data_IF_361474113310
#
_entry.id   IF_361474113310
#
_cell.length_a   1.000
_cell.length_b   1.000
_cell.length_c   1.000
_cell.angle_alpha   90.00
_cell.angle_beta   90.00
_cell.angle_gamma   90.00
#
_symmetry.space_group_name_H-M   'P 1'
#
loop_
_entity.id
_entity.type
_entity.pdbx_description
1 polymer ?
#
# COMPACT_ATOMS: atom_id res chain seq x y z
N UNK A 1 6.25 10.22 -10.05
CA UNK A 1 6.20 8.57 -10.33
C UNK A 1 7.21 7.73 -10.93
N UNK A 2 7.73 6.62 -10.49
CA UNK A 2 8.24 5.98 -11.16
C UNK A 2 8.09 4.98 -12.40
N UNK A 3 7.20 6.05 -13.49
CA UNK A 3 6.54 5.79 -14.93
C UNK A 3 6.56 3.97 -15.14
N UNK A 4 7.68 3.53 -14.81
CA UNK A 4 7.79 2.01 -15.35
C UNK A 4 7.26 0.83 -14.49
N UNK A 5 6.78 0.98 -12.83
CA UNK A 5 6.52 0.12 -12.04
C UNK A 5 5.14 -0.35 -11.45
N UNK A 6 4.99 -1.09 -12.05
CA UNK A 6 3.30 -1.65 -11.32
C UNK A 6 3.63 -2.50 -10.46
N UNK A 7 3.46 -2.14 -9.21
CA UNK A 7 3.72 -3.78 -8.37
C UNK A 7 2.14 -4.46 -7.63
N UNK A 8 2.95 -5.45 -7.37
CA UNK A 8 1.78 -6.44 -6.71
C UNK A 8 1.50 -6.45 -5.16
N UNK A 9 1.05 -5.99 -3.89
CA UNK A 9 0.58 -6.21 -2.80
C UNK A 9 0.46 -7.56 -2.44
N UNK A 10 1.27 -7.95 -1.89
CA UNK A 10 1.76 -9.97 -2.06
C UNK A 10 0.34 -10.73 -1.30
N UNK A 11 -0.41 -9.82 -0.15
CA UNK A 11 -1.12 -10.06 0.39
C UNK A 11 -2.76 -10.53 0.12
N UNK A 12 -2.57 -9.66 -1.61
CA UNK A 12 -3.80 -10.43 -2.60
C UNK A 12 -3.49 -11.78 -3.06
N UNK A 13 -2.45 -12.65 -2.73
CA UNK A 13 -2.12 -13.96 -3.09
C UNK A 13 -1.80 -14.88 -1.98
N UNK A 14 -2.08 -14.55 -0.75
CA UNK A 14 -1.14 -15.09 0.52
C UNK A 14 -1.95 -16.35 0.93
N UNK A 15 -3.23 -16.95 0.36
CA UNK A 15 -3.64 -18.12 0.32
C UNK A 15 -2.09 -19.38 -0.63
N UNK A 16 -2.06 -18.80 -1.73
CA UNK A 16 -0.66 -19.09 -2.30
C UNK A 16 0.95 -19.25 -1.97
N UNK A 17 0.71 -18.54 -0.85
CA UNK A 17 2.64 -17.84 -0.56
C UNK A 17 2.43 -18.72 0.28
N UNK A 18 1.56 -19.03 1.45
CA UNK A 18 1.19 -20.36 2.39
C UNK A 18 1.14 -21.98 2.00
N UNK A 19 1.15 -21.67 -0.07
CA UNK A 19 1.23 -23.24 -0.33
C UNK A 19 2.57 -23.56 -1.25
N UNK A 20 3.90 -22.44 -1.10
CA UNK A 20 4.76 -22.41 -1.91
C UNK A 20 4.95 -20.87 -1.78
N UNK A 21 5.87 -20.20 -1.39
CA UNK A 21 5.88 -18.68 -1.09
C UNK A 21 6.91 -18.42 -2.68
N UNK A 22 7.92 -19.55 -3.15
CA UNK A 22 8.70 -19.17 -4.42
C UNK A 22 7.89 -19.59 -5.19
N UNK A 23 6.96 -20.20 -5.70
CA UNK A 23 6.69 -20.24 -6.85
C UNK A 23 5.55 -19.76 -6.80
N UNK A 24 4.53 -19.22 -6.21
CA UNK A 24 3.57 -18.20 -6.29
C UNK A 24 4.45 -17.04 -6.43
N UNK A 25 5.46 -16.38 -5.74
CA UNK A 25 6.40 -15.08 -6.62
C UNK A 25 6.13 -15.18 -8.11
N UNK A 26 7.38 -16.50 -8.55
CA UNK A 26 7.63 -16.25 -9.40
C UNK A 26 6.57 -16.13 -10.47
N UNK A 27 5.63 -16.86 -9.91
CA UNK A 27 4.04 -16.87 -11.02
C UNK A 27 3.60 -15.30 -11.10
N UNK A 28 4.17 -14.15 -10.17
CA UNK A 28 3.38 -12.89 -10.29
C UNK A 28 4.78 -12.09 -11.35
N UNK A 29 5.96 -12.60 -10.98
CA UNK A 29 7.25 -11.98 -12.20
C UNK A 29 7.19 -12.53 -13.52
N UNK A 30 6.21 -13.55 -13.96
CA UNK A 30 5.72 -14.03 -14.89
C UNK A 30 4.55 -13.80 -15.90
N UNK A 31 4.04 -12.97 -14.82
CA UNK A 31 2.54 -11.85 -15.25
C UNK A 31 3.08 -10.85 -15.75
N UNK A 32 4.33 -10.01 -15.57
CA UNK A 32 4.67 -8.86 -15.71
C UNK A 32 4.97 -7.89 -14.75
N UNK A 33 4.46 -8.14 -13.39
CA UNK A 33 4.67 -7.01 -12.82
C UNK A 33 6.38 -7.09 -12.37
N UNK A 34 6.45 -5.80 -11.89
CA UNK A 34 8.09 -5.39 -12.04
C UNK A 34 8.24 -5.22 -10.49
N UNK A 35 7.20 -4.95 -9.62
CA UNK A 35 7.73 -4.80 -8.03
C UNK A 35 6.75 -5.95 -7.24
N UNK A 36 7.01 -5.31 -6.20
CA UNK A 36 6.27 -6.31 -4.70
C UNK A 36 6.31 -5.26 -3.85
N UNK A 37 5.31 -5.36 -3.06
CA UNK A 37 5.10 -5.15 -1.69
C UNK A 37 4.44 -6.20 -0.84
N UNK A 38 5.66 -5.99 0.33
CA UNK A 38 5.88 -7.39 0.78
C UNK A 38 4.65 -7.21 1.76
N UNK A 39 4.46 -8.38 2.61
CA UNK A 39 3.42 -8.53 3.54
C UNK A 39 3.28 -9.77 4.53
N UNK A 40 3.28 -10.14 5.70
CA UNK A 40 2.96 -11.12 6.37
C UNK A 40 4.66 -12.66 6.33
N UNK A 41 4.63 -13.19 6.53
CA UNK A 41 6.34 -13.61 6.86
C UNK A 41 6.41 -14.06 4.83
N UNK A 42 7.60 -13.93 5.11
CA UNK A 42 8.51 -13.74 3.44
C UNK A 42 9.34 -15.13 3.43
N UNK A 43 7.99 -16.30 3.21
CA UNK A 43 8.70 -17.61 2.45
C UNK A 43 9.77 -18.29 3.87
N UNK A 44 10.07 -17.81 4.82
CA UNK A 44 10.92 -18.33 5.75
C UNK A 44 12.56 -17.56 5.53
N UNK A 45 12.30 -16.84 4.49
CA UNK A 45 14.00 -16.81 4.19
C UNK A 45 14.27 -15.50 4.96
N UNK A 46 15.60 -15.47 5.01
CA UNK A 46 16.87 -14.32 5.56
C UNK A 46 16.03 -13.26 4.59
N UNK A 47 16.93 -12.31 4.89
CA UNK A 47 16.88 -10.75 4.42
C UNK A 47 17.74 -11.04 2.94
N UNK A 48 19.20 -11.62 3.12
CA UNK A 48 19.93 -11.99 1.93
C UNK A 48 19.15 -12.69 0.86
N UNK A 49 18.66 -14.27 1.34
CA UNK A 49 17.78 -15.13 0.54
C UNK A 49 16.82 -14.34 -0.08
N UNK A 50 16.01 -13.68 0.81
CA UNK A 50 14.91 -12.92 0.18
C UNK A 50 15.22 -12.56 -0.97
N UNK A 51 16.24 -11.03 -0.62
CA UNK A 51 16.75 -10.44 -1.74
C UNK A 51 17.20 -10.79 -3.16
N UNK A 52 18.20 -12.18 -3.09
CA UNK A 52 18.44 -13.06 -4.22
C UNK A 52 17.36 -13.57 -4.82
N UNK A 53 16.88 -14.22 -4.37
CA UNK A 53 15.36 -14.56 -4.64
C UNK A 53 14.40 -13.87 -5.54
N UNK A 54 14.46 -12.62 -4.93
CA UNK A 54 13.28 -11.45 -5.83
C UNK A 54 13.99 -10.79 -6.63
N UNK A 55 15.50 -11.08 -6.66
CA UNK A 55 16.52 -10.28 -8.07
C UNK A 55 16.48 -11.17 -9.24
N UNK A 56 16.53 -12.91 -8.64
CA UNK A 56 16.47 -13.76 -9.99
C UNK A 56 15.14 -13.80 -10.56
N UNK A 57 14.17 -13.18 -9.37
CA UNK A 57 12.43 -12.96 -10.45
C UNK A 57 12.45 -11.78 -10.99
N UNK A 58 13.37 -10.71 -10.81
CA UNK A 58 13.52 -9.51 -11.26
C UNK A 58 12.52 -8.37 -11.02
N UNK A 59 12.08 -8.82 -9.21
CA UNK A 59 10.91 -8.02 -8.57
C UNK A 59 11.30 -7.32 -8.03
N UNK A 60 11.54 -5.66 -7.93
CA UNK A 60 11.85 -4.66 -6.74
C UNK A 60 10.69 -4.86 -6.05
N UNK A 61 11.74 -4.86 -4.37
CA UNK A 61 10.79 -5.00 -2.94
C UNK A 61 10.40 -3.06 -3.51
N UNK A 62 9.13 -2.78 -3.38
CA UNK A 62 8.42 -1.28 -3.24
C UNK A 62 7.89 -0.80 -1.75
N UNK A 63 7.88 -1.48 -1.05
CA UNK A 63 7.23 -1.45 0.39
C UNK A 63 7.24 -2.93 1.02
N UNK A 64 6.78 -2.36 2.34
CA UNK A 64 6.53 -3.98 3.18
C UNK A 64 5.40 -3.12 3.87
N UNK A 65 4.47 -4.08 4.19
CA UNK A 65 3.28 -3.58 5.03
C UNK A 65 3.97 -4.56 6.47
N UNK A 66 4.23 -4.03 7.28
CA UNK A 66 4.96 -4.23 8.96
C UNK A 66 3.84 -3.85 9.91
N UNK A 67 3.62 -4.71 10.88
CA UNK A 67 2.32 -4.69 11.75
C UNK A 67 3.18 -3.44 12.56
N UNK A 68 2.16 -3.00 13.30
CA UNK A 68 2.22 -1.87 14.46
C UNK A 68 2.91 -2.37 15.64
N UNK A 69 2.63 -3.44 16.14
CA UNK A 69 2.96 -4.42 17.33
C UNK A 69 4.77 -4.72 16.92
N UNK A 70 5.10 -5.27 15.81
CA UNK A 70 6.73 -5.00 15.27
C UNK A 70 7.23 -3.78 15.41
N UNK A 71 6.32 -3.12 15.11
CA UNK A 71 6.98 -1.72 14.69
C UNK A 71 7.47 -0.88 16.02
N UNK A 72 6.73 -1.55 17.20
CA UNK A 72 6.60 -1.27 18.05
C UNK A 72 8.05 -1.53 19.15
N UNK A 73 7.74 -3.05 18.75
CA UNK A 73 8.30 -3.72 19.59
C UNK A 73 10.22 -3.96 19.10
N UNK A 74 10.11 -4.28 17.99
CA UNK A 74 11.56 -4.94 17.43
C UNK A 74 11.50 -3.88 16.01
N UNK A 75 11.66 -2.70 15.90
CA UNK A 75 12.02 -1.77 15.21
C UNK A 75 13.43 -1.89 14.15
N UNK A 76 14.40 -1.82 15.25
CA UNK A 76 15.78 -1.74 14.69
C UNK A 76 15.81 -3.03 13.63
N UNK A 77 15.29 -4.17 14.21
CA UNK A 77 15.42 -5.47 13.38
C UNK A 77 14.60 -5.30 12.26
N UNK A 78 13.57 -4.83 12.04
CA UNK A 78 12.83 -4.02 10.94
C UNK A 78 13.59 -3.68 9.64
N UNK A 79 14.07 -2.59 10.44
CA UNK A 79 14.97 -1.49 9.53
C UNK A 79 16.00 -2.25 9.01
N UNK A 80 17.04 -3.06 9.77
CA UNK A 80 18.15 -3.52 9.07
C UNK A 80 17.84 -4.48 8.34
N UNK A 81 16.37 -5.65 8.41
CA UNK A 81 16.03 -6.15 7.86
C UNK A 81 15.93 -5.48 5.99
N UNK A 82 15.25 -4.91 6.29
CA UNK A 82 14.85 -3.67 4.98
C UNK A 82 15.54 -3.23 4.35
N UNK A 83 16.61 -2.37 5.04
CA UNK A 83 17.87 -2.11 4.53
C UNK A 83 18.71 -3.25 3.68
N UNK A 84 18.73 -4.15 3.76
CA UNK A 84 19.41 -5.56 3.37
C UNK A 84 18.74 -6.02 2.36
N UNK A 85 17.44 -5.82 2.00
CA UNK A 85 16.77 -6.46 1.07
C UNK A 85 16.36 -5.51 -0.14
N UNK A 86 17.15 -4.28 0.63
CA UNK A 86 17.08 -2.76 -0.38
C UNK A 86 15.47 -2.21 -0.66
N UNK A 87 14.51 -2.59 0.26
CA UNK A 87 13.36 -1.89 0.45
C UNK A 87 13.73 -0.52 0.69
N UNK A 88 12.78 0.35 0.02
CA UNK A 88 13.12 2.03 1.28
C UNK A 88 11.23 2.56 1.83
N UNK A 89 10.75 1.72 1.70
CA UNK A 89 9.18 1.83 1.72
C UNK A 89 9.00 1.04 3.35
N UNK A 90 8.71 1.52 4.31
CA UNK A 90 7.85 0.82 5.47
C UNK A 90 7.01 1.28 5.43
N UNK A 91 5.67 0.31 5.39
CA UNK A 91 3.82 1.04 5.83
C UNK A 91 3.44 0.06 7.06
N UNK A 92 2.90 0.77 7.96
CA UNK A 92 2.12 0.60 9.57
C UNK A 92 0.47 0.40 8.19
N UNK A 93 -0.37 -0.88 8.17
CA UNK A 93 -1.27 -1.27 7.88
C UNK A 93 -2.27 -0.90 8.24
N UNK A 94 -2.07 -0.98 9.80
CA UNK A 94 -3.41 -0.82 10.85
C UNK A 94 -2.40 -0.34 11.77
N UNK A 95 -3.43 0.88 12.42
CA UNK A 95 -3.07 0.91 14.50
C UNK A 95 -4.34 0.65 15.11
N UNK A 96 -4.59 0.75 16.50
CA UNK A 96 -5.31 0.36 17.52
C UNK A 96 -6.29 2.17 17.28
N UNK A 97 -6.83 2.44 16.58
CA UNK A 97 -7.81 3.77 16.61
C UNK A 97 -8.61 3.93 17.11
N UNK A 98 -9.25 3.31 18.54
CA UNK A 98 -10.55 2.87 19.25
C UNK A 98 -11.06 4.30 19.41
N UNK A 99 -10.64 4.96 20.11
CA UNK A 99 -10.94 6.16 20.82
C UNK A 99 -10.34 7.88 20.45
N UNK A 100 -10.89 8.90 20.27
CA UNK A 100 -10.18 10.03 20.32
C UNK A 100 -8.58 10.01 21.03
N UNK A 101 -8.57 10.20 22.42
CA UNK A 101 -7.57 10.16 23.14
C UNK A 101 -6.55 9.14 22.52
N UNK A 102 -6.88 7.97 22.04
CA UNK A 102 -5.98 7.66 21.52
C UNK A 102 -5.42 7.68 20.00
N UNK A 103 -5.63 8.96 19.93
CA UNK A 103 -4.93 9.61 18.25
C UNK A 103 -3.32 10.50 18.87
N UNK A 104 -3.59 10.89 20.20
CA UNK A 104 -2.61 11.40 20.56
C UNK A 104 -1.37 10.69 20.42
N UNK A 105 -1.10 9.40 21.43
CA UNK A 105 -0.96 8.12 21.45
C UNK A 105 -0.14 7.71 20.16
N UNK A 106 -0.97 7.68 19.60
CA UNK A 106 -0.83 6.91 18.16
C UNK A 106 0.37 7.99 17.33
N UNK A 107 -0.56 8.72 17.19
CA UNK A 107 0.41 10.41 16.68
C UNK A 107 1.95 10.28 16.85
N UNK A 108 1.77 10.10 18.33
CA UNK A 108 3.38 10.38 18.90
C UNK A 108 4.14 8.83 18.51
N UNK A 109 3.49 7.63 18.84
CA UNK A 109 4.39 6.50 17.92
C UNK A 109 4.45 6.50 16.51
N UNK A 110 3.55 6.89 15.62
CA UNK A 110 3.97 6.78 13.34
C UNK A 110 5.19 8.04 13.77
N UNK A 111 4.98 9.11 14.56
CA UNK A 111 6.21 9.85 13.92
C UNK A 111 7.48 9.91 14.50
N UNK A 112 7.24 9.12 16.06
CA UNK A 112 8.72 8.32 16.52
C UNK A 112 8.99 7.38 15.60
N UNK A 113 8.57 6.51 15.04
CA UNK A 113 8.80 5.35 14.28
C UNK A 113 9.36 5.71 13.06
N UNK A 114 8.73 7.13 12.79
CA UNK A 114 9.15 7.68 10.98
C UNK A 114 10.51 8.73 10.91
N UNK A 115 10.86 9.33 12.34
CA UNK A 115 11.99 9.75 12.93
C UNK A 115 13.51 8.26 12.78
N UNK A 116 13.08 7.09 13.59
CA UNK A 116 13.87 6.41 13.35
C UNK A 116 14.30 5.28 11.90
N UNK A 117 13.16 5.77 11.20
CA UNK A 117 13.34 5.19 9.86
C UNK A 117 14.34 5.89 8.74
N UNK A 118 14.10 7.59 9.54
CA UNK A 118 14.41 8.45 8.23
C UNK A 118 15.96 8.19 9.10
N UNK A 119 16.36 8.07 9.80
CA UNK A 119 17.84 8.25 10.37
C UNK A 119 18.51 6.96 9.62
N UNK A 120 18.02 5.85 9.03
CA UNK A 120 18.40 4.86 8.08
C UNK A 120 17.54 5.22 7.14
N UNK A 121 17.46 6.21 6.22
CA UNK A 121 17.29 6.51 4.96
C UNK A 121 16.27 5.96 4.17
N UNK A 122 15.07 5.62 5.51
CA UNK A 122 13.68 4.34 4.87
C UNK A 122 12.74 5.51 5.26
N UNK A 123 11.96 5.59 4.30
CA UNK A 123 10.68 5.82 4.30
C UNK A 123 9.29 5.10 5.31
N UNK A 124 8.76 5.97 6.19
CA UNK A 124 7.96 5.27 6.79
C UNK A 124 6.55 6.02 6.76
N UNK A 125 5.66 4.77 6.33
CA UNK A 125 3.93 5.57 5.97
C UNK A 125 3.19 4.60 6.91
N UNK A 126 1.93 5.25 6.65
CA UNK A 126 0.54 4.67 7.12
C UNK A 126 -0.55 4.19 6.10
N UNK A 127 -1.04 3.40 6.21
CA UNK A 127 -1.99 2.92 5.05
C UNK A 127 -3.21 2.71 5.38
N UNK A 128 -4.48 3.06 5.05
CA UNK A 128 -5.85 3.33 5.33
C UNK A 128 -6.59 2.33 4.96
N UNK A 129 -7.40 2.02 5.76
CA UNK A 129 -8.73 1.12 5.61
C UNK A 129 -9.86 2.28 5.75
N UNK A 130 -11.42 2.15 5.41
CA UNK A 130 -12.67 2.62 5.50
C UNK A 130 -12.36 2.88 6.76
N UNK A 131 -12.03 2.64 8.14
CA UNK A 131 -12.06 2.36 9.20
C UNK A 131 -11.76 4.02 9.95
N UNK A 132 -10.54 4.16 9.35
CA UNK A 132 -9.88 5.83 9.28
C UNK A 132 -11.11 7.21 8.99
N UNK A 133 -11.69 6.61 7.98
CA UNK A 133 -12.85 7.75 7.65
C UNK A 133 -14.35 7.82 8.70
N UNK A 134 -14.26 6.99 9.23
CA UNK A 134 -15.10 7.40 10.81
C UNK A 134 -15.17 8.53 11.48
N UNK A 135 -16.30 9.20 11.93
CA UNK A 135 -16.23 10.35 12.62
C UNK A 135 -15.54 10.23 14.18
N UNK A 136 -14.68 11.41 14.66
CA UNK A 136 -14.61 11.42 15.50
C UNK A 136 -14.51 13.33 16.03
N UNK A 137 -15.68 13.67 16.56
CA UNK A 137 -15.95 15.01 16.84
C UNK A 137 -15.79 15.57 15.83
N UNK A 138 -16.89 15.30 14.82
CA UNK A 138 -16.70 15.83 13.74
C UNK A 138 -15.90 15.64 12.49
N UNK A 139 -15.00 15.62 12.65
CA UNK A 139 -13.63 15.37 11.92
C UNK A 139 -13.33 13.38 11.45
N UNK A 140 -12.93 13.35 10.35
CA UNK A 140 -12.22 12.02 9.90
C UNK A 140 -11.13 11.27 10.47
N UNK A 141 -11.05 10.23 11.25
CA UNK A 141 -10.19 9.78 11.35
C UNK A 141 -8.49 10.37 11.04
N UNK A 142 -9.03 9.90 9.83
CA UNK A 142 -8.00 10.03 8.82
C UNK A 142 -7.07 11.53 8.53
N UNK A 143 -8.10 12.76 8.62
CA UNK A 143 -8.08 13.96 8.88
C UNK A 143 -6.79 14.38 9.77
N UNK A 144 -7.31 13.65 11.59
CA UNK A 144 -6.39 13.69 11.81
C UNK A 144 -4.91 13.23 12.39
N UNK A 145 -5.33 11.97 11.25
CA UNK A 145 -3.79 11.47 10.99
C UNK A 145 -2.78 12.19 10.27
N UNK A 146 -3.14 12.93 9.34
CA UNK A 146 -2.70 13.42 8.29
C UNK A 146 -2.27 14.47 8.68
N UNK A 147 -2.76 15.65 9.97
CA UNK A 147 -2.64 17.02 10.53
C UNK A 147 -1.63 16.80 11.99
N UNK A 148 -1.87 15.45 12.27
CA UNK A 148 -0.92 14.95 13.91
C UNK A 148 0.29 14.42 13.37
N UNK A 149 0.27 14.14 12.11
CA UNK A 149 1.82 13.34 11.57
C UNK A 149 2.68 14.42 11.11
N UNK A 150 4.09 14.14 11.52
CA UNK A 150 4.98 15.34 10.34
C UNK A 150 5.05 14.87 9.24
N UNK A 151 4.98 15.82 8.20
CA UNK A 151 5.21 14.93 6.80
C UNK A 151 6.41 14.76 6.16
N UNK A 152 7.56 15.61 6.74
CA UNK A 152 8.69 15.02 6.73
C UNK A 152 9.21 13.17 7.06
N UNK A 153 8.37 13.08 8.31
CA UNK A 153 8.48 11.68 9.09
C UNK A 153 7.58 10.56 8.33
N UNK A 154 6.29 11.26 8.34
CA UNK A 154 5.30 10.08 7.80
C UNK A 154 4.37 10.41 6.71
N UNK A 155 4.55 9.60 5.59
CA UNK A 155 3.83 9.60 4.45
C UNK A 155 2.74 8.87 4.61
N UNK A 156 1.92 8.65 3.88
CA UNK A 156 0.61 7.87 3.63
C UNK A 156 0.69 7.26 2.22
N UNK A 157 0.08 5.67 2.70
CA UNK A 157 -0.27 5.01 1.24
C UNK A 157 -1.66 4.85 1.28
N UNK A 158 -2.47 5.93 0.17
CA UNK A 158 -3.72 5.92 -0.11
C UNK A 158 -4.15 5.02 -0.58
N UNK A 159 -5.16 3.35 0.53
CA UNK A 159 -5.87 2.83 -0.42
C UNK A 159 -7.30 4.19 -1.09
N UNK A 160 -7.30 4.27 -2.10
CA UNK A 160 -8.24 4.74 -2.89
C UNK A 160 -9.83 4.04 -3.24
N UNK A 161 -9.59 2.66 -2.86
CA UNK A 161 -10.93 2.25 -3.08
C UNK A 161 -11.52 2.31 -1.05
N UNK A 162 -10.67 1.92 -0.65
CA UNK A 162 -11.03 2.14 0.86
C UNK A 162 -11.59 3.52 1.25
N UNK A 163 -10.99 4.42 0.90
CA UNK A 163 -11.32 5.67 1.14
C UNK A 163 -12.79 6.12 0.18
N UNK A 164 -12.79 5.35 -0.90
CA UNK A 164 -14.30 5.38 -1.38
C UNK A 164 -15.31 4.90 -0.75
N UNK A 165 -15.16 3.81 -0.16
CA UNK A 165 -16.38 3.03 0.52
C UNK A 165 -16.32 4.09 2.39
N UNK A 166 -15.27 4.58 2.35
CA UNK A 166 -15.27 5.46 4.07
C UNK A 166 -16.28 6.57 3.56
N UNK A 167 -17.20 7.10 2.00
CA UNK A 167 -17.36 7.98 1.84
C UNK A 167 -16.91 9.46 1.44
N UNK A 168 -15.04 9.03 0.84
CA UNK A 168 -14.26 10.29 0.64
C UNK A 168 -13.65 9.90 -0.60
N UNK A 169 -13.36 11.12 -1.22
CA UNK A 169 -12.87 11.60 -2.72
C UNK A 169 -11.38 11.39 -2.76
N UNK A 170 -10.93 10.29 -3.55
CA UNK A 170 -9.18 10.23 -3.30
C UNK A 170 -8.35 11.38 -4.07
N UNK A 171 -9.37 11.65 -5.05
CA UNK A 171 -8.84 13.27 -5.83
C UNK A 171 -8.92 14.37 -4.71
N UNK A 172 -9.88 14.31 -4.40
CA UNK A 172 -10.30 15.27 -3.49
C UNK A 172 -8.82 15.61 -2.58
N UNK A 173 -9.01 14.51 -1.61
CA UNK A 173 -7.30 14.70 -0.88
C UNK A 173 -6.15 14.83 -1.23
N UNK A 174 -6.23 14.34 -2.42
CA UNK A 174 -4.71 14.35 -2.99
C UNK A 174 -4.42 15.67 -3.49
N UNK A 175 -5.45 16.82 -3.91
CA UNK A 175 -5.41 18.07 -4.52
C UNK A 175 -5.07 18.82 -2.58
N UNK A 176 -5.70 18.15 -2.02
CA UNK A 176 -6.41 19.17 -0.26
C UNK A 176 -4.80 18.55 0.27
N UNK A 177 -4.10 17.97 0.12
CA UNK A 177 -2.40 17.04 0.63
C UNK A 177 -1.60 16.96 -0.45
N UNK A 178 -1.40 17.45 -1.41
CA UNK A 178 -0.06 17.22 -2.01
C UNK A 178 1.01 16.82 -1.23
N UNK A 179 2.08 15.79 -2.17
CA UNK A 179 2.73 14.91 -1.64
C UNK A 179 2.77 14.36 -0.22
N UNK A 180 1.50 14.18 0.57
CA UNK A 180 1.55 13.33 1.38
C UNK A 180 1.26 11.80 1.28
N UNK A 181 1.16 11.45 0.00
CA UNK A 181 0.60 10.15 -0.52
C UNK A 181 1.49 9.84 -1.47
N UNK A 182 2.99 8.82 -0.68
CA UNK A 182 3.84 8.76 -1.75
C UNK A 182 3.71 7.27 -2.45
N UNK A 183 2.80 6.16 -1.44
CA UNK A 183 2.33 5.10 -2.37
C UNK A 183 0.98 5.20 -2.60
N UNK A 184 0.35 4.07 -3.52
CA UNK A 184 -0.88 4.00 -3.51
C UNK A 184 -1.59 2.63 -3.98
N UNK A 185 -2.71 1.93 -3.10
CA UNK A 185 -3.09 1.06 -3.34
C UNK A 185 -4.10 1.14 -4.52
N UNK A 186 -4.03 0.30 -5.36
CA UNK A 186 -5.20 0.58 -6.29
C UNK A 186 -5.58 -0.33 -6.62
N UNK A 187 -6.97 -0.50 -6.16
CA UNK A 187 -8.32 -2.11 -5.91
C UNK A 187 -9.44 -1.28 -6.56
N UNK A 188 -10.12 -2.78 -6.77
CA UNK A 188 -11.46 -2.00 -7.90
C UNK A 188 -12.37 -3.11 -6.86
N UNK A 189 -13.72 -2.28 -7.39
CA UNK A 189 -14.45 -2.93 -6.57
C UNK A 189 -15.86 -2.84 -6.84
N UNK A 190 -17.31 -3.76 -7.02
CA UNK A 190 -18.57 -3.51 -7.11
C UNK A 190 -19.28 -3.45 -5.66
N UNK A 191 -20.70 -2.72 -5.75
CA UNK A 191 -21.44 -2.87 -4.41
C UNK A 191 -22.73 -3.75 -4.88
N UNK A 192 -22.77 -4.61 -4.35
CA UNK A 192 -23.36 -5.78 -4.92
C UNK A 192 -25.50 -5.10 -4.37
N UNK A 193 -26.45 -6.02 -4.45
CA UNK A 193 -27.76 -5.48 -4.24
C UNK A 193 -27.94 -5.36 -2.86
N UNK A 194 -27.02 -6.05 -1.46
CA UNK A 194 -26.98 -6.11 -0.20
C UNK A 194 -26.04 -4.90 0.29
N UNK A 195 -25.65 -4.09 -0.53
CA UNK A 195 -24.54 -3.18 -0.19
C UNK A 195 -23.19 -3.55 0.14
N UNK A 196 -22.90 -5.37 -0.21
CA UNK A 196 -21.72 -5.66 0.45
C UNK A 196 -20.69 -5.33 -0.70
N UNK A 197 -19.42 -4.46 -0.16
CA UNK A 197 -18.45 -4.45 -1.02
C UNK A 197 -17.69 -6.14 -1.82
N UNK A 198 -17.72 -6.30 -3.21
CA UNK A 198 -17.54 -7.12 -3.75
C UNK A 198 -16.35 -6.79 -4.30
N UNK A 199 -14.79 -7.43 -4.04
CA UNK A 199 -13.53 -7.23 -4.73
C UNK A 199 -13.77 -7.35 -6.22
N UNK A 200 -13.27 -6.49 -7.35
CA UNK A 200 -12.88 -6.96 -8.74
C UNK A 200 -11.74 -6.87 -9.38
N UNK A 201 -11.39 -7.60 -10.24
CA UNK A 201 -10.31 -7.04 -10.96
C UNK A 201 -9.75 -5.91 -11.31
N UNK A 202 -8.80 -5.23 -11.64
CA UNK A 202 -9.13 -3.46 -11.70
C UNK A 202 -9.86 -3.33 -13.32
N UNK A 203 -10.07 -2.42 -13.08
CA UNK A 203 -10.90 -2.11 -14.31
C UNK A 203 -12.57 -2.47 -14.47
N UNK A 204 -12.89 -3.93 -13.77
CA UNK A 204 -14.44 -4.43 -14.04
C UNK A 204 -15.01 -3.79 -12.65
N UNK A 205 -14.76 -2.94 -11.68
CA UNK A 205 -15.42 -2.28 -11.03
C UNK A 205 -15.77 -0.47 -11.00
N UNK A 206 -15.92 -0.14 -9.66
CA UNK A 206 -16.74 1.29 -10.26
C UNK A 206 -15.25 2.48 -10.04
N UNK A 207 -14.26 1.94 -9.59
CA UNK A 207 -13.71 2.76 -9.66
C UNK A 207 -12.96 4.07 -10.67
N UNK A 208 -12.88 5.03 -10.62
CA UNK A 208 -12.61 6.00 -11.59
C UNK A 208 -11.32 6.29 -11.63
N UNK A 209 -10.42 4.69 -12.41
CA UNK A 209 -8.69 5.15 -12.26
C UNK A 209 -7.87 6.42 -13.70
N UNK A 210 -9.21 6.52 -14.53
CA UNK A 210 -9.10 7.93 -15.56
C UNK A 210 -8.65 9.13 -14.71
N UNK A 211 -9.48 9.02 -13.69
CA UNK A 211 -9.19 10.86 -12.87
C UNK A 211 -8.40 10.90 -11.76
N UNK A 212 -8.32 9.12 -11.24
CA UNK A 212 -7.76 9.08 -9.95
C UNK A 212 -5.82 9.06 -9.81
N UNK A 213 -5.53 8.16 -10.71
CA UNK A 213 -4.38 7.36 -11.14
C UNK A 213 -3.44 9.31 -11.62
N UNK A 214 -4.04 10.17 -12.53
CA UNK A 214 -3.24 11.38 -12.70
C UNK A 214 -3.22 12.68 -11.41
N UNK A 215 -4.04 12.29 -10.83
CA UNK A 215 -3.91 12.92 -9.56
C UNK A 215 -3.29 12.45 -8.44
N UNK A 216 -3.18 11.04 -8.24
CA UNK A 216 -2.08 10.90 -7.71
C UNK A 216 -0.70 10.92 -7.86
N UNK A 217 -0.39 10.86 -9.46
CA UNK A 217 0.58 11.36 -9.92
C UNK A 217 1.12 12.89 -9.86
N UNK A 218 -0.04 13.45 -10.35
CA UNK A 218 0.28 15.09 -10.32
C UNK A 218 1.16 15.77 -8.76
N UNK A 219 -0.36 14.95 -7.61
CA UNK A 219 0.21 14.85 -6.04
C UNK A 219 1.65 14.76 -5.87
N UNK A 220 2.43 13.66 -6.38
CA UNK A 220 3.50 13.00 -5.58
C UNK A 220 4.12 11.94 -5.25
N UNK A 221 2.33 10.84 -6.45
CA UNK A 221 3.03 9.08 -5.97
C UNK A 221 4.39 8.93 -6.66
N UNK A 222 4.76 7.97 -6.08
CA UNK A 222 5.85 7.64 -6.47
C UNK A 222 5.53 6.18 -7.41
N UNK A 223 4.60 5.29 -6.77
CA UNK A 223 4.18 3.71 -6.66
C UNK A 223 2.99 3.59 -7.14
N UNK A 224 2.17 2.78 -7.66
CA UNK A 224 1.29 2.14 -7.76
C UNK A 224 1.12 0.53 -7.67
N UNK A 225 0.23 0.14 -6.38
CA UNK A 225 0.57 -1.20 -6.00
C UNK A 225 -0.88 -1.91 -6.01
N UNK A 226 -1.06 -2.59 -7.00
CA UNK A 226 -2.54 -3.49 -7.32
C UNK A 226 -2.44 -4.06 -5.87
N UNK A 227 -3.88 -4.07 -5.53
CA UNK A 227 -3.89 -5.06 -4.30
C UNK A 227 -5.46 -5.80 -4.50
N UNK A 228 -5.71 -6.62 -3.96
CA UNK A 228 -6.83 -7.64 -4.20
C UNK A 228 -7.51 -8.68 -3.23
N UNK A 229 -8.74 -8.53 -2.87
CA UNK A 229 -9.37 -9.29 -1.99
C UNK A 229 -9.40 -10.37 -2.70
N UNK A 230 -9.24 -11.01 -3.76
CA UNK A 230 -10.23 -12.21 -4.00
C UNK A 230 -9.16 -13.39 -4.31
N UNK A 231 -7.68 -13.35 -4.03
CA UNK A 231 -6.95 -14.39 -3.44
C UNK A 231 -6.70 -15.33 -4.60
N UNK A 232 -6.94 -15.16 -6.07
CA UNK A 232 -7.14 -16.21 -7.46
C UNK A 232 -5.75 -15.23 -8.09
N UNK A 233 -5.30 -15.80 -9.34
CA UNK A 233 -4.36 -15.65 -10.17
C UNK A 233 -4.83 -15.15 -11.43
N UNK A 234 -5.99 -15.33 -11.37
CA UNK A 234 -6.49 -14.90 -12.53
C UNK A 234 -7.11 -13.40 -12.52
N UNK A 235 -7.34 -12.97 -11.33
CA UNK A 235 -7.55 -11.48 -11.11
C UNK A 235 -6.83 -10.77 -11.09
N UNK A 236 -5.08 -11.53 -10.36
CA UNK A 236 -4.32 -10.60 -10.45
C UNK A 236 -3.45 -10.08 -11.94
N UNK A 237 -3.68 -11.27 -12.94
CA UNK A 237 -3.29 -11.27 -14.26
C UNK A 237 -4.03 -10.25 -14.97
N UNK A 238 -5.64 -10.35 -15.03
CA UNK A 238 -6.73 -9.92 -15.66
C UNK A 238 -5.82 -7.83 -14.79
N UNK A 239 -5.83 -8.07 -13.72
CA UNK A 239 -5.57 -7.07 -12.95
C UNK A 239 -4.19 -5.83 -13.38
N UNK A 240 -3.44 -6.84 -13.71
CA UNK A 240 -2.09 -6.02 -14.70
C UNK A 240 -2.37 -5.47 -15.59
N UNK A 241 -3.00 -6.71 -16.54
CA UNK A 241 -3.04 -6.21 -17.93
C UNK A 241 -4.11 -5.30 -17.89
N UNK A 242 -5.06 -5.04 -17.27
CA UNK A 242 -6.12 -3.58 -17.22
C UNK A 242 -5.53 -2.43 -16.50
N UNK A 243 -4.21 -2.44 -15.88
CA UNK A 243 -3.88 -1.08 -15.24
C UNK A 243 -2.95 -0.81 -16.45
N UNK A 244 -2.31 -1.04 -16.95
CA UNK A 244 -1.48 -0.96 -18.09
C UNK A 244 -1.82 -0.30 -19.21
N UNK A 245 -3.08 -0.80 -19.82
CA UNK A 245 -4.24 -0.31 -20.81
C UNK A 245 -4.55 0.90 -20.13
N UNK A 246 -5.15 1.26 -18.94
CA UNK A 246 -5.23 2.71 -18.30
C UNK A 246 -4.19 3.21 -17.90
N UNK A 247 -2.77 2.92 -17.88
CA UNK A 247 -1.87 3.72 -17.53
C UNK A 247 -1.40 4.38 -18.97
N UNK A 248 -1.24 3.43 -20.42
CA UNK A 248 -1.00 3.99 -21.88
C UNK A 248 -2.48 4.63 -22.28
N UNK A 249 -3.37 4.54 -21.98
CA UNK A 249 -4.78 5.50 -22.60
C UNK A 249 -4.33 7.21 -21.47
N UNK A 250 -3.82 6.93 -20.74
CA UNK A 250 -3.67 8.52 -19.77
C UNK A 250 -2.24 8.62 -20.17
N UNK A 251 -1.56 8.60 -20.93
CA UNK A 251 -0.21 9.29 -21.87
C UNK A 251 0.74 9.28 -20.60
N UNK A 252 0.85 8.34 -19.76
CA UNK A 252 1.56 8.11 -18.19
C UNK A 252 2.40 7.07 -18.39
N UNK A 253 2.13 6.14 -19.50
CA UNK A 253 3.25 5.46 -19.76
C UNK A 253 3.58 5.45 -21.43
#
# INVERSE_FOLDING_TARGET
MNKEIVALQLFSIRNHLSNGYKEAVMKISSMGYQGVELAGDYGGMTAFELKEFLGECRLKVIGAHVSFEELMNQLDQVIDFHKEIGNQYIVCPYAPLEAEDDFRGILDDLNRIGEQCRKSDLLFGYHNHAAEFKSFRGHAGFDILLKGTDPDLVFFELDTSWMQVGGHDPVDYCEKYPGRFKLSHIRDYKINENRKIIPQAIGNGIMDFHRIIPSLEKNGCHYLIVELGTNDFESVEASFRNIIKILKRNNTF
#
